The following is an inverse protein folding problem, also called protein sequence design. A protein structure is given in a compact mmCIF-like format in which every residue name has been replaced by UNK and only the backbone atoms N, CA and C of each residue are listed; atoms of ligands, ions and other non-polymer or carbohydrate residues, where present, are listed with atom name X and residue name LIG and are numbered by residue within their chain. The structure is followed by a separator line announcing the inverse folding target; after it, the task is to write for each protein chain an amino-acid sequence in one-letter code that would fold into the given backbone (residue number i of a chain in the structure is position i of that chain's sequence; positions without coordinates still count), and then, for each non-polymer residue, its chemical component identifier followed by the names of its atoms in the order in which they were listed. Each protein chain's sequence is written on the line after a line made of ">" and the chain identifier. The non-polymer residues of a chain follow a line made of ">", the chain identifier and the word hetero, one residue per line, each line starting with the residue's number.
data_IF_304825600506
#
_entry.id   IF_304825600506
#
_cell.length_a   1.000
_cell.length_b   1.000
_cell.length_c   1.000
_cell.angle_alpha   90.00
_cell.angle_beta   90.00
_cell.angle_gamma   90.00
#
_symmetry.space_group_name_H-M   'P 1'
#
loop_
_entity.id
_entity.type
_entity.pdbx_description
1 polymer ?
#
# COMPACT_ATOMS: atom_id res chain seq x y z
N UNK A 1 33.61 -3.67 0.70
CA UNK A 1 31.43 -3.02 0.39
C UNK A 1 31.22 -2.60 1.49
N UNK A 2 30.27 -1.50 1.57
CA UNK A 2 29.24 -1.22 2.70
C UNK A 2 27.93 -0.93 2.34
N UNK A 3 26.95 -1.76 3.13
CA UNK A 3 25.36 -1.36 3.26
C UNK A 3 25.17 -0.12 3.41
N UNK A 4 24.24 -0.11 3.17
CA UNK A 4 23.36 1.57 4.19
C UNK A 4 22.80 1.09 5.12
N UNK A 5 22.82 2.15 5.37
CA UNK A 5 21.85 2.06 7.10
C UNK A 5 20.76 1.75 6.80
N UNK A 6 19.78 1.56 5.95
CA UNK A 6 18.43 1.05 5.55
C UNK A 6 18.62 -0.36 5.27
N UNK A 7 20.06 -0.88 4.63
CA UNK A 7 20.13 -2.24 4.04
C UNK A 7 19.56 -2.16 2.71
N UNK A 8 18.98 -1.23 1.87
CA UNK A 8 18.45 -1.06 1.01
C UNK A 8 18.89 -1.17 -0.55
N UNK A 9 20.37 -0.62 -0.22
CA UNK A 9 21.41 0.31 -1.55
C UNK A 9 22.57 -0.30 -0.86
N UNK A 10 23.17 -0.78 -2.22
CA UNK A 10 24.71 -0.53 -1.61
C UNK A 10 25.07 0.06 -3.23
N UNK A 11 26.11 1.23 -3.34
CA UNK A 11 27.13 2.00 -4.15
C UNK A 11 28.00 0.72 -4.41
N UNK A 12 28.47 0.53 -5.56
CA UNK A 12 29.73 -0.08 -6.09
C UNK A 12 30.42 0.62 -7.44
N UNK A 13 31.27 0.98 -7.90
CA UNK A 13 32.02 1.36 -8.61
C UNK A 13 33.25 0.29 -9.20
N UNK A 14 33.84 -0.26 -10.17
CA UNK A 14 34.70 -0.95 -10.29
C UNK A 14 35.53 0.04 -11.72
N UNK A 15 36.99 0.52 -11.68
CA UNK A 15 36.86 1.36 -12.64
C UNK A 15 38.56 0.51 -13.68
N UNK A 16 38.45 -0.67 -13.02
CA UNK A 16 39.73 -1.22 -13.43
C UNK A 16 39.27 -2.93 -14.20
N UNK A 17 39.80 -3.36 -14.78
CA UNK A 17 39.16 -4.58 -15.90
C UNK A 17 39.91 -5.85 -14.46
N UNK A 18 38.95 -7.16 -14.07
CA UNK A 18 38.84 -8.01 -13.26
C UNK A 18 39.24 -9.34 -14.23
N UNK A 19 40.23 -10.03 -13.76
CA UNK A 19 40.13 -11.31 -14.17
C UNK A 19 38.97 -12.33 -13.88
N UNK A 20 38.93 -13.71 -14.83
CA UNK A 20 38.11 -14.58 -14.33
C UNK A 20 37.61 -15.14 -12.97
N UNK A 21 39.14 -14.95 -11.91
CA UNK A 21 38.57 -15.51 -10.90
C UNK A 21 38.21 -14.59 -9.80
N UNK A 22 38.85 -13.12 -10.42
CA UNK A 22 38.86 -11.96 -9.40
C UNK A 22 37.23 -11.58 -9.48
N UNK A 23 36.98 -11.54 -10.72
CA UNK A 23 35.01 -11.74 -10.97
C UNK A 23 34.07 -12.74 -10.32
N UNK A 24 34.66 -14.28 -10.26
CA UNK A 24 33.85 -14.91 -9.76
C UNK A 24 34.06 -14.57 -8.37
N UNK A 25 35.02 -14.15 -7.17
CA UNK A 25 34.95 -14.11 -6.36
C UNK A 25 34.15 -12.61 -5.84
N UNK A 26 34.26 -11.99 -6.64
CA UNK A 26 33.23 -10.77 -6.50
C UNK A 26 31.89 -11.32 -6.37
N UNK A 27 31.50 -11.97 -7.67
CA UNK A 27 30.16 -12.30 -7.44
C UNK A 27 29.42 -13.04 -6.52
N UNK A 28 30.05 -13.67 -5.69
CA UNK A 28 30.42 -14.59 -4.68
C UNK A 28 29.65 -13.81 -3.76
N UNK A 29 30.70 -12.69 -3.37
CA UNK A 29 30.74 -12.11 -2.35
C UNK A 29 29.79 -10.71 -2.65
N UNK A 30 28.90 -10.26 -3.46
CA UNK A 30 28.04 -9.55 -3.77
C UNK A 30 26.82 -10.78 -3.37
N UNK A 31 26.54 -12.44 -3.40
CA UNK A 31 25.57 -13.07 -3.14
C UNK A 31 25.06 -13.41 -2.21
N UNK A 32 26.11 -12.67 -1.03
CA UNK A 32 26.44 -13.07 0.53
C UNK A 32 25.85 -12.04 0.88
N UNK A 33 26.18 -10.47 0.34
CA UNK A 33 25.25 -9.65 0.87
C UNK A 33 24.34 -9.22 0.29
N UNK A 34 24.00 -9.63 -0.73
CA UNK A 34 22.28 -9.57 -1.61
C UNK A 34 21.53 -10.14 0.02
N UNK A 35 22.12 -11.63 0.22
CA UNK A 35 21.29 -12.29 1.05
C UNK A 35 20.85 -11.73 2.90
N UNK A 36 21.85 -10.70 3.02
CA UNK A 36 21.74 -10.03 4.06
C UNK A 36 21.25 -8.32 3.91
N UNK A 37 20.37 -8.00 2.62
CA UNK A 37 19.48 -7.28 2.45
C UNK A 37 17.56 -6.78 2.73
N UNK A 38 17.65 -6.39 3.00
CA UNK A 38 16.09 -6.38 3.13
C UNK A 38 15.37 -6.67 1.55
N UNK A 39 14.34 -7.84 1.63
CA UNK A 39 13.64 -7.69 0.08
C UNK A 39 13.33 -6.46 -0.23
N UNK A 40 13.42 -6.04 -1.75
CA UNK A 40 12.35 -4.93 -1.86
C UNK A 40 11.35 -5.44 -2.04
N UNK A 41 10.56 -4.05 -1.01
CA UNK A 41 8.80 -3.87 -1.45
C UNK A 41 8.37 -3.42 -2.60
N UNK A 42 8.08 -3.89 -3.55
CA UNK A 42 7.72 -2.94 -4.86
C UNK A 42 6.91 -1.60 -4.98
N UNK A 43 6.77 -0.52 -5.01
CA UNK A 43 6.14 0.66 -4.41
C UNK A 43 4.90 0.75 -5.23
N UNK A 44 5.26 -0.08 -6.46
CA UNK A 44 3.90 0.23 -7.28
C UNK A 44 3.28 -1.10 -7.20
N UNK A 45 1.99 -0.89 -7.23
CA UNK A 45 0.93 -2.24 -7.12
C UNK A 45 1.18 -2.34 -8.60
N UNK A 46 1.62 -4.14 -8.64
CA UNK A 46 1.18 -5.05 -10.17
C UNK A 46 0.12 -4.06 -10.87
N UNK A 47 0.41 -3.20 -11.81
CA UNK A 47 -0.80 -3.36 -12.39
C UNK A 47 -0.77 -3.55 -13.82
N UNK A 48 -1.15 -5.20 -13.77
CA UNK A 48 -1.31 -5.83 -14.83
C UNK A 48 -2.02 -7.40 -14.60
N UNK A 49 -3.69 -6.66 -14.46
CA UNK A 49 -4.66 -7.89 -14.46
C UNK A 49 -5.97 -7.00 -15.01
N UNK A 50 -6.12 -7.46 -16.45
CA UNK A 50 -7.49 -7.21 -16.56
C UNK A 50 -8.16 -8.10 -15.80
N UNK A 51 -9.22 -7.56 -14.98
CA UNK A 51 -10.53 -7.75 -13.60
C UNK A 51 -9.37 -7.63 -12.52
N UNK A 52 -10.32 -7.15 -11.67
CA UNK A 52 -10.19 -6.68 -10.23
C UNK A 52 -9.78 -7.36 -9.17
N UNK A 53 -8.42 -7.21 -9.52
CA UNK A 53 -7.85 -7.96 -8.39
C UNK A 53 -7.00 -7.24 -7.47
N UNK A 54 -7.80 -6.67 -6.22
CA UNK A 54 -7.23 -6.80 -5.01
C UNK A 54 -7.57 -7.80 -4.02
N UNK A 55 -5.83 -8.26 -3.83
CA UNK A 55 -5.83 -9.54 -2.76
C UNK A 55 -7.08 -9.73 -1.97
N UNK A 56 -8.15 -10.22 -2.35
CA UNK A 56 -9.24 -10.29 -1.46
C UNK A 56 -8.68 -11.47 0.09
N UNK A 57 -8.48 -11.16 0.62
CA UNK A 57 -8.03 -11.69 2.22
C UNK A 57 -9.67 -12.10 2.85
N UNK A 58 -9.59 -13.15 3.11
CA UNK A 58 -11.08 -13.87 3.76
C UNK A 58 -11.03 -13.72 5.23
N UNK A 59 -11.69 -12.68 5.96
CA UNK A 59 -11.24 -12.02 7.57
C UNK A 59 -9.70 -11.50 7.94
N UNK A 60 -9.79 -10.64 6.99
CA UNK A 60 -8.44 -9.79 7.73
C UNK A 60 -9.10 -9.72 9.33
N UNK A 61 -7.78 -9.41 9.88
CA UNK A 61 -7.81 -9.03 11.14
C UNK A 61 -8.36 -7.71 10.85
N UNK A 62 -8.94 -6.81 11.63
CA UNK A 62 -9.48 -5.52 11.52
C UNK A 62 -9.48 -5.30 12.91
N UNK A 63 -8.71 -3.86 13.02
CA UNK A 63 -8.74 -2.87 14.14
C UNK A 63 -8.71 -1.63 13.71
N UNK A 64 -9.52 -0.52 14.90
CA UNK A 64 -9.89 0.72 14.53
C UNK A 64 -9.49 1.24 16.18
N UNK A 65 -8.07 2.10 16.47
CA UNK A 65 -8.03 2.89 17.46
C UNK A 65 -8.06 4.01 17.08
N UNK A 66 -7.89 5.32 18.03
CA UNK A 66 -7.42 6.14 18.30
C UNK A 66 -5.99 6.70 18.24
N UNK A 67 -5.36 7.59 17.69
CA UNK A 67 -3.92 7.71 17.78
C UNK A 67 -3.93 9.32 17.10
N UNK A 68 -3.98 9.80 18.50
CA UNK A 68 -3.55 11.20 18.76
C UNK A 68 -4.56 11.66 18.51
N UNK A 69 -5.32 12.92 18.11
CA UNK A 69 -6.56 13.29 17.54
C UNK A 69 -7.03 12.22 16.16
N UNK A 70 -6.27 12.00 15.69
CA UNK A 70 -6.41 10.88 14.17
C UNK A 70 -7.03 9.59 14.47
N UNK A 71 -7.80 8.91 13.49
CA UNK A 71 -8.67 7.60 14.05
C UNK A 71 -7.63 6.83 12.83
N UNK A 72 -7.02 5.67 13.64
CA UNK A 72 -6.32 4.17 13.28
C UNK A 72 -6.91 3.04 12.12
N UNK A 73 -7.09 2.80 11.48
CA UNK A 73 -7.32 1.58 10.54
C UNK A 73 -6.32 0.87 10.30
N UNK A 74 -6.38 0.14 11.15
CA UNK A 74 -5.28 -1.30 10.97
C UNK A 74 -6.09 -2.67 10.40
N UNK A 75 -5.06 -3.08 9.83
CA UNK A 75 -5.46 -4.31 9.14
C UNK A 75 -4.40 -5.07 8.95
N UNK A 76 -4.58 -6.50 9.70
CA UNK A 76 -3.46 -7.38 9.22
C UNK A 76 -3.34 -8.25 7.97
N UNK A 77 -2.28 -8.19 7.51
CA UNK A 77 -1.90 -8.71 5.85
C UNK A 77 -1.08 -9.76 6.09
N UNK A 78 -1.27 -11.16 5.63
CA UNK A 78 -0.80 -12.26 5.46
C UNK A 78 0.83 -12.49 5.00
N UNK A 79 0.99 -11.60 4.55
CA UNK A 79 2.22 -11.59 4.01
C UNK A 79 3.16 -10.02 4.27
N UNK A 80 1.87 -9.20 4.45
CA UNK A 80 3.16 -7.74 4.64
C UNK A 80 2.93 -7.46 6.43
N UNK A 81 1.84 -8.55 6.95
CA UNK A 81 2.00 -8.00 8.48
C UNK A 81 0.69 -6.92 8.43
N UNK A 82 1.34 -5.90 9.83
CA UNK A 82 0.17 -5.09 10.15
C UNK A 82 0.43 -3.96 9.10
N UNK A 83 -0.78 -3.18 8.53
CA UNK A 83 -0.58 -2.36 8.45
C UNK A 83 -1.92 -1.72 8.58
N UNK A 84 -1.51 -0.14 8.99
CA UNK A 84 -1.93 1.00 9.77
C UNK A 84 -2.24 2.28 8.99
N UNK A 85 -3.41 2.56 8.89
CA UNK A 85 -3.48 3.95 8.25
C UNK A 85 -3.83 5.14 9.56
N UNK A 86 -3.39 6.39 9.50
CA UNK A 86 -3.60 7.13 10.35
C UNK A 86 -4.75 8.19 9.28
N UNK A 87 -5.80 8.15 9.62
CA UNK A 87 -6.99 9.39 8.87
C UNK A 87 -7.06 10.16 9.67
N UNK A 88 -7.32 11.83 9.01
CA UNK A 88 -7.42 12.33 10.19
C UNK A 88 -8.97 12.92 9.94
N UNK A 89 -9.54 13.18 11.15
CA UNK A 89 -10.87 13.03 11.77
C UNK A 89 -11.85 13.82 10.85
N UNK A 90 -11.87 14.60 10.03
CA UNK A 90 -12.68 14.92 9.10
C UNK A 90 -12.97 13.63 7.87
N UNK A 91 -11.30 13.00 7.21
CA UNK A 91 -11.46 12.51 6.52
C UNK A 91 -12.40 10.65 7.33
N UNK A 92 -12.17 10.70 7.90
CA UNK A 92 -12.97 8.91 8.75
C UNK A 92 -14.40 9.35 9.01
N UNK A 93 -14.85 10.57 9.05
CA UNK A 93 -16.46 11.04 9.13
C UNK A 93 -16.95 10.71 7.53
N UNK A 94 -15.90 10.94 6.80
CA UNK A 94 -16.97 10.58 5.10
C UNK A 94 -16.58 9.48 4.85
N UNK A 95 -15.67 8.72 5.57
CA UNK A 95 -15.71 7.46 5.25
C UNK A 95 -16.81 6.70 6.57
N UNK A 96 -17.20 7.14 7.49
CA UNK A 96 -18.86 6.64 8.19
C UNK A 96 -19.49 6.54 7.17
N UNK A 97 -19.91 8.54 6.65
CA UNK A 97 -21.23 9.01 6.06
C UNK A 97 -21.25 8.17 4.48
N UNK A 98 -20.33 7.26 3.94
CA UNK A 98 -19.93 6.89 2.85
C UNK A 98 -20.77 5.29 3.57
N UNK A 99 -20.54 4.68 4.72
CA UNK A 99 -20.44 2.96 4.96
C UNK A 99 -22.13 3.36 5.23
N UNK A 100 -22.20 4.46 5.68
CA UNK A 100 -23.93 4.00 6.12
C UNK A 100 -24.86 4.39 5.00
N UNK A 101 -24.55 4.94 3.86
CA UNK A 101 -25.26 5.65 3.05
C UNK A 101 -24.84 4.37 1.89
N UNK A 102 -24.27 3.39 2.48
CA UNK A 102 -24.49 1.97 1.26
C UNK A 102 -24.18 0.70 1.89
N UNK A 103 -24.33 1.01 3.15
CA UNK A 103 -24.53 -0.76 4.19
C UNK A 103 -25.86 -0.89 5.22
N UNK A 104 -26.76 0.55 4.97
CA UNK A 104 -27.66 0.25 5.38
C UNK A 104 -28.76 0.14 4.68
N UNK A 105 -29.82 -1.18 4.45
CA UNK A 105 -31.03 -1.12 3.29
C UNK A 105 -32.13 0.26 3.54
N UNK A 106 -32.29 0.67 2.07
CA UNK A 106 -33.04 1.66 2.17
C UNK A 106 -32.70 3.08 2.68
N UNK A 107 -31.19 3.13 2.68
CA UNK A 107 -30.74 4.90 3.43
C UNK A 107 -30.01 5.72 2.30
N UNK A 108 -29.73 5.29 1.13
CA UNK A 108 -29.30 6.20 -0.02
C UNK A 108 -30.12 6.85 -0.69
N UNK A 109 -30.08 8.04 -0.30
CA UNK A 109 -30.20 9.40 -1.22
C UNK A 109 -29.35 10.67 -0.58
N UNK A 110 -28.35 10.16 -0.49
CA UNK A 110 -27.20 11.22 -0.58
C UNK A 110 -26.71 11.51 -1.83
N UNK A 111 -26.97 10.97 -3.17
CA UNK A 111 -27.01 11.70 -4.42
C UNK A 111 -27.97 11.62 -4.95
N UNK A 112 -29.08 11.64 -4.66
CA UNK A 112 -30.40 12.33 -5.18
C UNK A 112 -30.08 13.65 -5.68
N UNK A 113 -29.49 13.94 -7.32
CA UNK A 113 -29.26 15.24 -7.68
C UNK A 113 -30.34 15.89 -7.93
N UNK A 114 -30.54 17.35 -7.04
CA UNK A 114 -31.31 18.06 -7.44
C UNK A 114 -30.81 18.19 -8.81
N UNK A 115 -32.28 18.08 -9.82
CA UNK A 115 -32.53 18.04 -11.03
C UNK A 115 -33.93 18.90 -10.92
N UNK A 116 -33.72 20.75 -10.69
CA UNK A 116 -35.15 21.44 -10.88
C UNK A 116 -35.52 20.99 -12.38
N UNK A 117 -36.82 20.95 -12.39
CA UNK A 117 -37.45 21.19 -14.09
C UNK A 117 -37.60 22.36 -13.40
N UNK A 118 -37.50 23.35 -13.78
CA UNK A 118 -38.56 24.40 -13.97
C UNK A 118 -39.23 24.61 -15.26
N UNK A 119 -40.51 24.53 -15.17
CA UNK A 119 -41.33 25.26 -16.15
C UNK A 119 -41.90 24.25 -17.70
N UNK A 120 -43.13 24.52 -17.34
CA UNK A 120 -43.58 24.90 -19.16
C UNK A 120 -44.51 23.15 -19.96
N UNK A 121 -45.53 23.63 -19.82
CA UNK A 121 -46.61 22.99 -20.80
C UNK A 121 -47.30 21.82 -20.76
N UNK A 122 -48.90 21.58 -20.73
CA UNK A 122 -49.72 21.54 -21.19
C UNK A 122 -50.51 20.07 -19.72
#
# INVERSE_FOLDING_TARGET
>A
MKLSGDKKFINLSINEKLSANELSTLIYELSLLRAEMLPEVPHNLPVSGNDNMAYMQYDPALFITTLGDNIGLGFRDSRLGWLIFSLPHSKACNLRDYLIANTQPGASDLFSSNSGSDDILH
#
